data_IF_551234507135
#
_entry.id   IF_551234507135
#
_cell.length_a   1.000
_cell.length_b   1.000
_cell.length_c   1.000
_cell.angle_alpha   90.00
_cell.angle_beta   90.00
_cell.angle_gamma   90.00
#
_symmetry.space_group_name_H-M   'P 1'
#
loop_
_entity.id
_entity.type
_entity.pdbx_description
1 polymer ?
#
# COMPACT_ATOMS: atom_id res chain seq x y z
N UNK A 1 22.88 -2.14 -3.03
CA UNK A 1 22.30 -3.24 -4.54
C UNK A 1 20.65 -1.96 -4.31
N UNK A 2 20.50 -1.60 -5.53
CA UNK A 2 19.61 -1.07 -6.31
C UNK A 2 18.01 -1.53 -6.43
N UNK A 3 17.32 -1.62 -5.63
CA UNK A 3 15.96 -2.28 -5.19
C UNK A 3 14.96 -2.59 -6.46
N UNK A 4 15.32 -0.95 -7.18
CA UNK A 4 15.06 -1.50 -8.44
C UNK A 4 15.58 -1.94 -9.52
N UNK A 5 16.66 -1.90 -9.88
CA UNK A 5 17.45 -2.59 -10.67
C UNK A 5 17.35 -4.03 -10.45
N UNK A 6 17.09 -4.69 -9.43
CA UNK A 6 17.02 -5.81 -8.98
C UNK A 6 15.41 -6.23 -9.55
N UNK A 7 14.37 -6.25 -8.65
CA UNK A 7 12.90 -6.18 -9.06
C UNK A 7 12.64 -5.73 -10.24
N UNK A 8 13.22 -4.90 -11.72
CA UNK A 8 12.98 -5.22 -12.86
C UNK A 8 13.88 -5.73 -13.08
N UNK A 9 15.14 -6.65 -13.11
CA UNK A 9 15.65 -7.88 -13.64
C UNK A 9 15.08 -8.83 -13.53
N UNK A 10 14.10 -9.38 -12.04
CA UNK A 10 13.79 -10.09 -11.94
C UNK A 10 11.98 -10.46 -13.01
N UNK A 11 11.40 -9.07 -13.19
CA UNK A 11 10.18 -9.32 -13.59
C UNK A 11 10.69 -9.38 -15.39
N UNK A 12 11.61 -8.84 -16.07
CA UNK A 12 12.31 -8.85 -17.54
C UNK A 12 12.66 -10.68 -17.40
N UNK A 13 13.64 -11.17 -16.51
CA UNK A 13 13.24 -12.67 -17.16
C UNK A 13 12.18 -13.09 -16.88
N UNK A 14 11.04 -13.17 -16.15
CA UNK A 14 9.98 -13.72 -15.44
C UNK A 14 8.92 -13.65 -17.13
N UNK A 15 9.47 -12.25 -17.82
CA UNK A 15 8.29 -12.20 -18.71
C UNK A 15 7.20 -11.54 -18.39
N UNK A 16 7.23 -10.56 -16.71
CA UNK A 16 6.09 -9.93 -16.89
C UNK A 16 6.24 -8.40 -16.96
N UNK A 17 4.60 -7.80 -17.75
CA UNK A 17 4.33 -6.89 -18.16
C UNK A 17 4.51 -5.62 -16.89
N UNK A 18 5.20 -5.02 -17.14
CA UNK A 18 5.34 -3.40 -15.82
C UNK A 18 5.11 -1.82 -16.80
N UNK A 19 4.96 -1.15 -16.16
CA UNK A 19 5.26 0.19 -16.56
C UNK A 19 6.68 1.04 -15.35
N UNK A 20 7.17 1.14 -16.17
CA UNK A 20 8.61 1.94 -15.11
C UNK A 20 8.74 3.56 -15.51
N UNK A 21 9.38 4.19 -14.94
CA UNK A 21 10.42 5.34 -15.20
C UNK A 21 11.43 5.81 -14.47
N UNK A 22 12.37 4.71 -14.42
CA UNK A 22 13.69 4.44 -13.86
C UNK A 22 13.94 4.44 -12.24
N UNK A 23 13.02 4.96 -11.58
CA UNK A 23 13.16 4.80 -10.20
C UNK A 23 11.83 4.06 -9.56
N UNK A 24 10.83 3.94 -10.40
CA UNK A 24 9.73 3.31 -9.81
C UNK A 24 9.04 2.27 -10.96
N UNK A 25 8.80 0.98 -10.55
CA UNK A 25 7.44 0.02 -11.30
C UNK A 25 6.44 0.12 -10.68
N UNK A 26 5.45 0.02 -11.76
CA UNK A 26 3.98 0.20 -11.69
C UNK A 26 3.34 -1.28 -12.19
N UNK A 27 3.33 -2.42 -11.38
CA UNK A 27 2.70 -3.51 -11.84
C UNK A 27 1.05 -4.02 -11.31
N UNK A 28 0.50 -4.64 -12.47
CA UNK A 28 -0.85 -5.00 -12.46
C UNK A 28 -0.83 -6.16 -10.84
N UNK A 29 -1.48 -6.06 -10.21
CA UNK A 29 -1.06 -7.12 -9.31
C UNK A 29 -2.64 -7.05 -7.81
N UNK A 30 -2.90 -7.81 -7.30
CA UNK A 30 -4.11 -7.47 -6.46
C UNK A 30 -3.59 -7.73 -5.12
N UNK A 31 -2.05 -8.25 -4.93
CA UNK A 31 -1.43 -8.24 -3.57
C UNK A 31 -1.59 -7.17 -3.16
N UNK A 32 -1.86 -6.78 -1.89
CA UNK A 32 -1.53 -5.56 -1.28
C UNK A 32 -0.07 -5.21 -0.64
N UNK A 33 0.52 -6.18 -0.76
CA UNK A 33 1.89 -6.21 -0.33
C UNK A 33 3.15 -6.02 -1.83
N UNK A 34 3.43 -4.81 -1.75
CA UNK A 34 4.81 -4.89 -2.74
C UNK A 34 6.37 -4.62 -2.50
N UNK A 35 7.21 -5.37 -3.51
CA UNK A 35 8.63 -5.33 -3.07
C UNK A 35 9.25 -3.49 -2.98
N UNK A 36 10.20 -3.48 -2.23
CA UNK A 36 10.45 -1.85 -2.21
C UNK A 36 10.50 -1.31 -4.62
N UNK A 37 10.33 0.02 -4.28
CA UNK A 37 10.51 0.43 -5.43
C UNK A 37 9.24 0.10 -6.60
N UNK A 38 8.45 -0.69 -6.14
CA UNK A 38 7.35 -1.55 -6.52
C UNK A 38 6.12 -0.91 -6.27
N UNK A 39 4.90 -0.31 -6.94
CA UNK A 39 3.85 -0.20 -6.26
C UNK A 39 3.05 -0.91 -7.64
N UNK A 40 1.84 -1.93 -6.47
CA UNK A 40 0.70 -2.53 -7.32
C UNK A 40 -0.57 -1.75 -7.72
N UNK A 41 -1.09 -1.64 -8.89
CA UNK A 41 -1.99 -1.53 -9.20
C UNK A 41 -3.15 -2.86 -9.70
N UNK A 42 -4.45 -2.11 -9.76
CA UNK A 42 -5.68 -3.17 -9.91
C UNK A 42 -6.52 -2.46 -10.39
N UNK A 43 -7.76 -2.65 -11.89
CA UNK A 43 -8.91 -1.74 -11.84
C UNK A 43 -9.75 -2.68 -11.35
N UNK A 44 -10.91 -1.90 -10.95
CA UNK A 44 -12.36 -1.95 -10.57
C UNK A 44 -13.24 -1.44 -11.14
N UNK A 45 -14.53 -2.11 -11.76
CA UNK A 45 -15.55 -1.52 -12.76
C UNK A 45 -16.47 -1.27 -11.40
N UNK A 46 -16.93 -1.95 -10.22
CA UNK A 46 -17.91 -1.13 -9.11
C UNK A 46 -17.06 -1.09 -7.66
N UNK A 47 -17.79 0.17 -6.85
CA UNK A 47 -17.00 0.92 -5.92
C UNK A 47 -17.76 0.46 -4.73
N UNK A 48 -19.02 -0.60 -4.97
CA UNK A 48 -19.37 -1.42 -3.75
C UNK A 48 -18.67 -2.33 -4.00
N UNK A 49 -18.42 -3.33 -4.60
CA UNK A 49 -17.43 -4.28 -4.60
C UNK A 49 -15.63 -3.63 -4.23
N UNK A 50 -15.19 -3.02 -4.34
CA UNK A 50 -14.15 -2.71 -4.02
C UNK A 50 -14.32 -2.02 -2.13
N UNK A 51 -15.42 -1.74 -2.04
CA UNK A 51 -15.73 -1.42 -0.71
C UNK A 51 -15.84 -2.67 -0.13
N UNK A 52 -16.55 -3.44 -0.15
CA UNK A 52 -16.08 -4.72 0.49
C UNK A 52 -15.10 -5.68 0.12
N UNK A 53 -14.61 -5.53 -0.89
CA UNK A 53 -13.35 -6.13 -0.68
C UNK A 53 -12.17 -5.57 0.66
N UNK A 54 -12.15 -4.07 0.12
CA UNK A 54 -11.64 -3.12 0.98
C UNK A 54 -11.85 -3.70 3.13
N UNK A 55 -13.13 -3.65 2.78
CA UNK A 55 -13.48 -4.05 4.59
C UNK A 55 -13.13 -5.26 5.10
N UNK A 56 -13.10 -6.35 3.89
CA UNK A 56 -12.25 -7.87 4.18
C UNK A 56 -10.88 -7.95 4.40
N UNK A 57 -10.20 -6.62 3.71
CA UNK A 57 -8.73 -6.73 4.35
C UNK A 57 -8.50 -5.50 5.76
N UNK A 58 -9.42 -4.90 6.03
CA UNK A 58 -9.52 -3.69 7.08
C UNK A 58 -8.07 -4.19 7.99
N UNK A 59 -7.77 -5.20 8.38
CA UNK A 59 -6.72 -5.77 9.58
C UNK A 59 -5.36 -5.75 8.26
N UNK A 60 -5.61 -5.50 7.40
CA UNK A 60 -3.89 -5.30 6.79
C UNK A 60 -4.16 -3.89 5.98
N UNK A 61 -4.74 -3.07 6.28
CA UNK A 61 -5.05 -1.63 5.32
C UNK A 61 -4.77 -0.97 6.70
N UNK A 62 -3.62 0.24 6.79
CA UNK A 62 -3.15 1.23 7.84
C UNK A 62 -4.45 2.46 7.11
N UNK A 63 -4.50 2.71 6.35
CA UNK A 63 -5.18 3.90 5.44
C UNK A 63 -5.60 3.60 4.21
N UNK A 64 -6.64 4.57 3.68
CA UNK A 64 -7.12 4.50 2.61
C UNK A 64 -6.72 6.12 2.08
N UNK A 65 -6.26 6.58 1.50
CA UNK A 65 -5.48 8.22 0.69
C UNK A 65 -6.87 8.11 -0.34
N UNK A 66 -7.46 9.35 -0.49
CA UNK A 66 -7.99 10.11 -1.94
C UNK A 66 -9.54 9.69 -1.70
N UNK A 67 -10.79 9.96 -2.43
CA UNK A 67 -11.72 10.25 -2.14
C UNK A 67 -12.37 9.49 -1.47
N UNK A 68 -13.34 9.36 0.40
CA UNK A 68 -13.60 8.42 0.64
C UNK A 68 -12.68 8.40 1.82
N UNK A 69 -11.60 8.82 1.85
CA UNK A 69 -10.37 8.36 2.87
C UNK A 69 -9.79 9.59 3.21
N UNK A 70 -8.50 9.82 4.02
CA UNK A 70 -7.72 10.71 3.86
C UNK A 70 -7.30 11.36 2.79
N UNK A 71 -7.29 12.63 2.77
CA UNK A 71 -6.90 13.59 1.84
C UNK A 71 -5.60 13.13 1.50
N UNK A 72 -4.85 13.64 0.06
CA UNK A 72 -3.64 13.22 -0.34
C UNK A 72 -2.78 14.05 0.25
N UNK A 73 -1.28 13.64 0.57
CA UNK A 73 -0.55 14.34 1.35
C UNK A 73 -0.38 14.10 2.74
N UNK A 74 -1.70 14.00 3.47
CA UNK A 74 -2.07 13.70 4.57
C UNK A 74 -1.50 12.29 5.10
N UNK A 75 -1.21 11.26 4.40
CA UNK A 75 -0.82 10.24 4.84
C UNK A 75 0.77 10.27 5.17
N UNK A 76 1.74 11.35 4.56
CA UNK A 76 3.07 11.37 4.76
C UNK A 76 3.26 12.55 5.98
N UNK A 77 2.29 12.90 6.90
CA UNK A 77 1.94 13.71 8.27
C UNK A 77 1.67 13.11 9.22
N UNK A 78 2.09 11.59 9.67
CA UNK A 78 0.88 10.99 10.48
C UNK A 78 1.20 11.76 12.18
N UNK A 79 0.36 12.02 12.79
CA UNK A 79 0.36 12.43 14.00
C UNK A 79 1.01 11.41 15.34
N UNK A 80 0.95 11.75 16.17
CA UNK A 80 1.98 10.52 17.49
C UNK A 80 0.53 9.62 17.91
N UNK A 81 -0.64 9.23 17.34
CA UNK A 81 -1.57 8.76 17.75
C UNK A 81 -2.12 8.27 16.61
N UNK A 82 -1.98 8.16 15.79
CA UNK A 82 -1.98 7.50 14.32
C UNK A 82 -1.20 6.05 13.95
N UNK A 83 -1.72 5.53 15.30
CA UNK A 83 -1.35 3.72 15.21
C UNK A 83 -2.02 3.16 14.48
N UNK A 84 -1.25 2.21 13.82
CA UNK A 84 -0.77 1.85 12.58
C UNK A 84 -2.30 0.47 12.65
N UNK A 85 -2.58 0.03 14.01
CA UNK A 85 -3.65 -0.70 14.40
C UNK A 85 -4.51 -0.18 15.38
N UNK A 86 -4.83 0.93 15.72
CA UNK A 86 -5.26 1.81 16.11
C UNK A 86 -5.50 1.61 17.19
N UNK A 87 -4.43 0.69 18.34
CA UNK A 87 -4.12 0.50 19.76
C UNK A 87 -3.12 1.43 19.99
N UNK A 88 -3.88 2.62 21.04
CA UNK A 88 -3.11 3.42 21.72
C UNK A 88 -1.49 2.59 22.32
N UNK A 89 -0.46 2.70 22.35
CA UNK A 89 0.77 2.24 22.62
C UNK A 89 1.10 2.49 24.04
N UNK A 90 1.03 3.69 23.94
CA UNK A 90 1.04 4.63 25.38
C UNK A 90 0.00 4.28 26.76
N UNK A 91 -0.93 4.06 25.92
CA UNK A 91 -2.40 3.84 27.35
C UNK A 91 -2.30 2.56 27.92
N UNK A 92 -1.14 1.42 26.68
CA UNK A 92 -1.10 0.10 27.10
C UNK A 92 0.27 -0.04 28.14
N UNK A 93 1.13 0.97 27.74
CA UNK A 93 2.36 0.78 28.60
C UNK A 93 2.25 1.19 30.00
N UNK A 94 1.56 1.75 29.92
CA UNK A 94 0.75 2.84 31.41
C UNK A 94 -0.02 2.04 32.14
N UNK A 95 -0.32 1.23 31.78
CA UNK A 95 -1.40 0.05 32.82
C UNK A 95 -0.73 -1.32 33.20
N UNK A 96 0.32 -1.62 32.84
CA UNK A 96 1.43 -2.41 33.57
C UNK A 96 1.93 -1.65 34.83
#
# INVERSE_FOLDING_TARGET
>A
MNNYDYNRSIFLLQKITFLENGFLILKEDENLFSPVSVVHYEFYNDLNQLNSTLKHQTEKIQCRVGTGGIPFGTAQQPKIWDYADGVDTIDFLTKI
#
